data_IF_620021373824
#
_entry.id   IF_620021373824
#
_cell.length_a   1.000
_cell.length_b   1.000
_cell.length_c   1.000
_cell.angle_alpha   90.00
_cell.angle_beta   90.00
_cell.angle_gamma   90.00
#
_symmetry.space_group_name_H-M   'P 1'
#
loop_
_entity.id
_entity.type
_entity.pdbx_description
1 polymer ?
#
# COMPACT_ATOMS: atom_id res chain seq x y z
N UNK A 1 -5.49 -11.79 -11.10
CA UNK A 1 -4.80 -10.65 -11.15
C UNK A 1 -5.82 -9.47 -12.16
N UNK A 2 -5.23 -8.04 -11.16
CA UNK A 2 -5.84 -6.93 -12.91
C UNK A 2 -4.55 -7.19 -13.65
N UNK A 3 -5.67 -7.33 -14.25
CA UNK A 3 -5.02 -6.79 -15.98
C UNK A 3 -4.22 -8.69 -16.36
N UNK A 4 -4.87 -9.61 -16.03
CA UNK A 4 -4.60 -10.99 -16.65
C UNK A 4 -6.27 -11.20 -16.93
N UNK A 5 -6.60 -11.73 -18.02
CA UNK A 5 -7.52 -11.93 -18.89
C UNK A 5 -8.04 -12.96 -18.45
N UNK A 6 -9.42 -13.40 -17.75
CA UNK A 6 -9.94 -14.43 -17.69
C UNK A 6 -10.48 -14.96 -18.28
N UNK A 7 -10.35 -15.92 -18.72
CA UNK A 7 -11.20 -16.90 -20.30
C UNK A 7 -12.47 -17.78 -19.64
N UNK A 8 -13.66 -17.18 -20.92
CA UNK A 8 -14.88 -17.92 -19.80
C UNK A 8 -14.87 -19.15 -19.49
N UNK A 9 -14.27 -19.57 -20.23
CA UNK A 9 -13.67 -21.46 -19.48
C UNK A 9 -13.26 -21.27 -17.93
N UNK A 10 -12.37 -20.48 -17.67
CA UNK A 10 -11.78 -20.37 -16.30
C UNK A 10 -12.80 -19.48 -14.99
N UNK A 11 -13.41 -18.78 -15.56
CA UNK A 11 -14.50 -18.06 -14.56
C UNK A 11 -14.59 -18.39 -13.26
N UNK A 12 -15.34 -20.00 -13.25
CA UNK A 12 -15.91 -20.77 -12.22
C UNK A 12 -14.68 -20.76 -11.47
N UNK A 13 -13.65 -21.58 -11.78
CA UNK A 13 -12.31 -21.62 -11.25
C UNK A 13 -11.96 -21.05 -10.63
N UNK A 14 -11.86 -19.20 -11.23
CA UNK A 14 -11.70 -17.84 -10.64
C UNK A 14 -12.03 -17.42 -9.71
N UNK A 15 -13.89 -17.56 -10.02
CA UNK A 15 -14.87 -17.23 -8.80
C UNK A 15 -13.98 -18.36 -7.63
N UNK A 16 -14.48 -19.33 -7.15
CA UNK A 16 -14.18 -20.73 -6.23
C UNK A 16 -12.83 -20.26 -5.80
N UNK A 17 -11.60 -19.70 -6.30
CA UNK A 17 -10.48 -19.36 -5.45
C UNK A 17 -11.02 -18.41 -4.66
N UNK A 18 -11.25 -17.29 -5.46
CA UNK A 18 -11.64 -16.07 -4.84
C UNK A 18 -12.53 -16.04 -3.69
N UNK A 19 -13.40 -16.95 -3.88
CA UNK A 19 -13.94 -17.56 -2.77
C UNK A 19 -13.51 -18.28 -1.22
N UNK A 20 -12.57 -19.08 -1.69
CA UNK A 20 -11.59 -19.82 -1.24
C UNK A 20 -10.58 -19.06 -0.32
N UNK A 21 -10.13 -17.73 -1.15
CA UNK A 21 -9.21 -17.19 -0.62
C UNK A 21 -9.64 -15.67 0.85
N UNK A 22 -11.36 -15.86 -0.17
CA UNK A 22 -12.28 -14.25 0.66
C UNK A 22 -12.53 -15.65 2.30
N UNK A 23 -12.82 -16.80 2.17
CA UNK A 23 -13.03 -17.36 3.67
C UNK A 23 -11.78 -17.18 4.78
N UNK A 24 -10.64 -17.61 3.55
CA UNK A 24 -9.27 -17.46 4.42
C UNK A 24 -9.16 -16.26 5.20
N UNK A 25 -9.21 -15.16 4.16
CA UNK A 25 -9.01 -13.62 5.02
C UNK A 25 -10.02 -13.53 6.10
N UNK A 26 -11.24 -13.90 6.34
CA UNK A 26 -12.20 -13.60 7.04
C UNK A 26 -12.28 -14.49 8.23
N UNK A 27 -11.56 -15.66 7.91
CA UNK A 27 -11.22 -16.66 9.81
C UNK A 27 -9.92 -16.27 10.30
N UNK A 28 -9.15 -15.22 9.67
CA UNK A 28 -7.85 -14.83 10.61
C UNK A 28 -7.80 -13.35 10.35
N UNK A 29 -7.29 -13.04 11.49
CA UNK A 29 -6.78 -11.93 12.06
C UNK A 29 -5.82 -10.99 11.59
N UNK A 30 -4.43 -11.33 11.12
CA UNK A 30 -3.84 -10.91 11.01
C UNK A 30 -3.36 -10.93 9.35
N UNK A 31 -3.43 -10.39 8.48
CA UNK A 31 -2.92 -11.03 6.56
C UNK A 31 -1.23 -10.44 6.70
N UNK A 32 -0.71 -11.32 6.39
CA UNK A 32 0.74 -10.73 5.67
C UNK A 32 0.69 -10.96 4.41
N UNK A 33 1.02 -9.86 3.50
CA UNK A 33 0.94 -9.84 2.14
C UNK A 33 2.31 -10.47 1.56
N UNK A 34 2.99 -11.27 1.08
CA UNK A 34 3.94 -11.99 0.84
C UNK A 34 4.19 -12.23 -0.40
N UNK A 35 3.23 -11.71 -1.02
CA UNK A 35 3.46 -12.39 -2.86
C UNK A 35 4.61 -11.49 -3.56
N UNK A 36 4.58 -12.42 -4.60
CA UNK A 36 6.03 -12.00 -5.33
C UNK A 36 5.70 -10.80 -6.51
N UNK A 37 4.63 -10.36 -6.45
CA UNK A 37 4.49 -8.82 -7.49
C UNK A 37 3.13 -8.07 -7.16
N UNK A 38 3.15 -7.35 -7.69
CA UNK A 38 2.23 -5.54 -7.25
C UNK A 38 1.23 -6.13 -7.53
N UNK A 39 0.83 -6.75 -8.77
CA UNK A 39 -0.71 -7.00 -9.04
C UNK A 39 -1.62 -8.28 -8.22
N UNK A 40 -0.44 -9.20 -8.29
CA UNK A 40 -1.11 -10.12 -6.30
C UNK A 40 -1.25 -9.92 -5.58
N UNK A 41 -0.69 -8.67 -4.91
CA UNK A 41 -0.92 -7.86 -3.77
C UNK A 41 -2.74 -7.23 -3.76
N UNK A 42 -2.56 -6.94 -5.01
CA UNK A 42 -4.36 -5.94 -4.88
C UNK A 42 -5.29 -6.44 -4.22
N UNK A 43 -6.07 -7.56 -4.86
CA UNK A 43 -6.74 -8.29 -4.58
C UNK A 43 -6.68 -8.92 -2.79
N UNK A 44 -5.80 -9.56 -2.29
CA UNK A 44 -5.70 -9.61 -0.53
C UNK A 44 -6.01 -8.36 0.19
N UNK A 45 -5.85 -7.20 -0.77
CA UNK A 45 -5.47 -5.81 0.00
C UNK A 45 -6.71 -5.06 -0.11
N UNK A 46 -7.69 -5.42 -1.02
CA UNK A 46 -8.76 -5.11 -0.96
C UNK A 46 -9.58 -5.85 -0.29
N UNK A 47 -9.85 -7.06 0.09
CA UNK A 47 -9.97 -8.16 0.90
C UNK A 47 -10.23 -7.65 2.25
N UNK A 48 -9.12 -7.53 2.40
CA UNK A 48 -8.23 -7.39 3.88
C UNK A 48 -8.86 -6.35 4.98
N UNK A 49 -8.57 -5.25 3.37
CA UNK A 49 -9.42 -3.68 4.01
C UNK A 49 -11.06 -3.78 4.24
N UNK A 50 -11.69 -4.10 3.03
CA UNK A 50 -12.96 -4.33 3.65
C UNK A 50 -13.21 -5.27 4.82
N UNK A 51 -12.90 -6.18 4.67
CA UNK A 51 -13.26 -7.45 5.61
C UNK A 51 -12.48 -6.35 7.68
N UNK A 52 -11.98 -5.65 7.09
CA UNK A 52 -11.42 -4.36 8.60
C UNK A 52 -10.35 -5.71 8.98
N UNK A 53 -9.29 -6.09 8.29
CA UNK A 53 -8.22 -7.06 8.95
C UNK A 53 -6.58 -6.20 8.98
N UNK A 54 -6.31 -6.93 10.13
CA UNK A 54 -4.99 -6.00 10.25
C UNK A 54 -4.18 -6.65 9.25
N UNK A 55 -3.88 -6.13 7.93
CA UNK A 55 -2.56 -6.37 7.21
C UNK A 55 -1.36 -5.62 7.25
N UNK A 56 -0.29 -6.79 7.05
CA UNK A 56 1.11 -6.38 7.16
C UNK A 56 1.91 -6.65 5.75
N UNK A 57 1.96 -5.85 5.03
CA UNK A 57 2.53 -6.05 3.31
C UNK A 57 4.57 -5.67 3.61
N UNK A 58 4.47 -7.08 2.77
CA UNK A 58 6.02 -6.85 2.63
C UNK A 58 6.48 -6.98 1.23
N UNK A 59 7.60 -6.42 0.76
CA UNK A 59 7.99 -6.31 -0.48
C UNK A 59 9.36 -6.45 -0.62
N UNK A 60 10.06 -6.67 -1.54
CA UNK A 60 11.30 -6.93 -1.72
C UNK A 60 11.86 -6.64 -3.12
N UNK A 61 13.16 -5.65 -2.45
CA UNK A 61 13.97 -5.62 -3.77
C UNK A 61 15.34 -6.49 -4.02
N UNK A 62 16.45 -6.12 -4.96
CA UNK A 62 17.66 -6.51 -4.56
C UNK A 62 18.18 -6.45 -3.45
N UNK A 63 18.31 -5.34 -2.84
CA UNK A 63 18.97 -5.15 -1.70
C UNK A 63 18.35 -3.98 -0.56
N UNK A 64 16.89 -4.15 -0.88
CA UNK A 64 16.29 -3.17 -0.08
C UNK A 64 14.80 -4.02 0.49
N UNK A 65 13.92 -3.39 1.36
CA UNK A 65 12.62 -4.20 1.36
C UNK A 65 11.58 -3.22 1.51
N UNK A 66 10.53 -3.22 1.68
CA UNK A 66 9.52 -2.49 2.52
C UNK A 66 8.60 -3.22 3.29
N UNK A 67 7.97 -2.97 4.26
CA UNK A 67 7.40 -3.67 5.36
C UNK A 67 6.35 -2.32 5.58
N UNK A 68 5.27 -2.65 5.51
CA UNK A 68 4.21 -1.76 5.71
C UNK A 68 2.73 -2.14 6.12
N UNK A 69 2.40 -1.34 7.32
CA UNK A 69 0.94 -1.33 7.74
C UNK A 69 0.17 -1.05 7.59
N UNK A 70 -1.38 -1.01 7.41
CA UNK A 70 -2.80 -0.58 6.15
C UNK A 70 -3.39 -0.15 7.64
N UNK A 71 -3.90 1.15 6.92
CA UNK A 71 -4.67 2.04 8.51
C UNK A 71 -6.15 1.47 7.52
N UNK A 72 -6.95 1.12 9.29
CA UNK A 72 -8.16 1.05 8.98
C UNK A 72 -9.36 2.04 8.68
N UNK A 73 -9.96 2.46 7.91
CA UNK A 73 -11.55 3.09 8.11
C UNK A 73 -12.20 2.82 9.04
N UNK A 74 -12.55 4.23 10.15
CA UNK A 74 -13.60 3.96 10.51
C UNK A 74 -14.24 4.75 10.80
N UNK A 75 -15.67 4.51 9.74
CA UNK A 75 -16.63 6.02 9.64
C UNK A 75 -16.07 7.01 8.83
N UNK A 76 -16.96 8.01 8.49
CA UNK A 76 -17.00 9.34 7.90
C UNK A 76 -15.99 10.13 8.82
N UNK A 77 -15.36 10.08 9.53
CA UNK A 77 -14.58 10.72 10.81
C UNK A 77 -13.30 11.32 9.88
N UNK A 78 -13.82 12.70 9.10
CA UNK A 78 -12.43 13.24 8.55
C UNK A 78 -11.42 13.54 9.59
N UNK A 79 -10.15 13.16 9.36
CA UNK A 79 -9.03 13.56 10.51
C UNK A 79 -8.44 14.76 9.83
N UNK A 80 -8.51 15.46 11.27
CA UNK A 80 -7.55 16.46 11.35
C UNK A 80 -6.34 16.16 11.35
N UNK A 81 -5.13 16.63 10.04
CA UNK A 81 -3.55 16.55 10.75
C UNK A 81 -3.18 17.80 11.96
N UNK A 82 -3.31 17.07 12.43
CA UNK A 82 -2.84 17.38 13.91
C UNK A 82 -1.24 17.78 13.82
N UNK A 83 -1.25 19.19 13.54
CA UNK A 83 0.37 19.18 13.51
C UNK A 83 0.98 19.37 15.32
N UNK A 84 1.55 18.64 15.66
CA UNK A 84 2.43 18.65 17.01
C UNK A 84 3.17 19.40 17.04
N UNK A 85 2.81 20.36 17.70
CA UNK A 85 4.30 21.42 18.04
C UNK A 85 5.81 20.51 18.05
N UNK A 86 5.49 19.06 18.22
CA UNK A 86 7.26 18.58 18.22
C UNK A 86 7.47 18.57 17.19
N UNK A 87 9.25 18.07 16.70
CA UNK A 87 9.27 17.64 15.20
C UNK A 87 9.15 16.33 14.75
N UNK A 88 8.15 15.59 15.35
CA UNK A 88 7.36 15.00 14.82
C UNK A 88 6.35 15.46 13.83
N UNK A 89 5.94 14.47 12.70
CA UNK A 89 4.86 14.20 12.18
C UNK A 89 3.80 12.96 12.86
N UNK A 90 3.08 13.38 12.86
CA UNK A 90 1.20 12.10 13.28
C UNK A 90 0.30 11.95 12.14
N UNK A 91 -0.12 10.66 12.03
CA UNK A 91 -0.88 10.10 11.11
C UNK A 91 -1.83 9.33 11.82
N UNK A 92 -2.91 9.49 12.07
CA UNK A 92 -4.03 8.58 12.80
C UNK A 92 -3.56 7.03 12.10
N UNK A 93 -3.73 5.89 12.72
CA UNK A 93 -4.18 5.04 12.01
C UNK A 93 -5.13 4.44 11.30
N UNK A 94 -6.28 5.20 10.88
CA UNK A 94 -7.54 5.09 9.93
C UNK A 94 -7.09 5.96 8.90
N UNK A 95 -6.09 6.68 8.85
CA UNK A 95 -5.91 7.65 8.08
C UNK A 95 -4.48 6.98 7.45
N UNK A 96 -4.21 6.10 7.52
CA UNK A 96 -2.55 5.14 6.58
C UNK A 96 -2.71 4.87 5.37
N UNK A 97 -2.04 4.81 4.58
CA UNK A 97 -2.27 4.59 3.36
C UNK A 97 -2.15 3.28 3.44
N UNK A 98 -2.53 2.61 2.45
CA UNK A 98 -1.92 1.15 1.69
C UNK A 98 -0.54 1.26 0.66
N UNK A 99 -0.38 0.10 0.30
CA UNK A 99 0.86 -0.11 -0.39
C UNK A 99 0.38 0.68 -1.82
N UNK A 100 -0.50 0.81 -2.34
CA UNK A 100 -1.18 1.31 -3.84
C UNK A 100 -1.75 2.99 -3.38
N UNK A 101 -1.23 3.51 -2.26
CA UNK A 101 -1.77 4.95 -2.20
C UNK A 101 -0.26 6.28 -2.35
N UNK A 102 1.02 5.47 -2.47
CA UNK A 102 2.08 5.96 -2.65
C UNK A 102 2.61 5.91 -4.52
N UNK A 103 1.20 5.18 -5.29
CA UNK A 103 2.07 5.43 -6.96
C UNK A 103 0.79 5.81 -7.50
N UNK A 104 1.66 6.74 -8.13
CA UNK A 104 0.11 7.34 -9.37
C UNK A 104 -0.12 6.40 -10.38
N UNK A 105 0.81 5.35 -10.65
CA UNK A 105 0.33 4.45 -11.87
C UNK A 105 -0.15 3.36 -11.55
N UNK A 106 -1.40 3.02 -11.98
CA UNK A 106 -2.06 1.94 -11.17
C UNK A 106 -1.48 0.93 -11.92
N UNK A 107 -1.92 -0.44 -11.21
CA UNK A 107 -1.33 -1.66 -11.29
C UNK A 107 -2.24 -2.57 -12.77
N UNK A 108 -0.94 -1.63 -13.71
CA UNK A 108 -0.76 -2.44 -14.86
C UNK A 108 0.01 -3.83 -15.19
N UNK A 109 -0.11 -4.26 -15.76
CA UNK A 109 0.96 -5.48 -16.05
C UNK A 109 2.52 -5.23 -16.10
N UNK A 110 2.83 -5.14 -14.61
CA UNK A 110 4.16 -4.72 -14.16
C UNK A 110 5.96 -4.92 -14.77
N UNK A 111 6.30 -6.00 -15.60
CA UNK A 111 6.57 -6.79 -16.43
C UNK A 111 7.94 -5.86 -17.36
N UNK A 112 7.39 -4.62 -17.37
CA UNK A 112 8.28 -3.05 -18.13
C UNK A 112 9.55 -2.93 -17.78
N UNK A 113 9.01 -2.42 -16.14
CA UNK A 113 9.97 -1.15 -15.16
C UNK A 113 10.55 -0.61 -14.23
N UNK A 114 10.49 -1.79 -13.12
CA UNK A 114 11.16 -1.84 -11.64
C UNK A 114 11.19 -2.74 -10.87
N UNK A 115 12.20 -2.79 -10.27
CA UNK A 115 13.48 -3.55 -9.36
C UNK A 115 13.31 -4.35 -7.79
N UNK A 116 11.78 -3.03 -7.65
CA UNK A 116 11.24 -3.94 -6.41
C UNK A 116 9.44 -4.66 -6.84
N UNK A 117 9.73 -5.81 -6.12
CA UNK A 117 8.55 -6.60 -6.74
C UNK A 117 8.64 -7.31 -8.02
N UNK A 118 9.37 -7.30 -8.77
CA UNK A 118 9.40 -7.72 -10.20
C UNK A 118 9.02 -9.52 -9.56
N UNK A 119 8.46 -10.01 -10.40
CA UNK A 119 8.56 -11.80 -10.70
C UNK A 119 9.95 -11.55 -11.05
N UNK A 120 10.40 -12.84 -10.42
CA UNK A 120 12.30 -13.39 -10.91
C UNK A 120 13.20 -12.45 -10.67
N UNK A 121 13.10 -11.42 -9.23
CA UNK A 121 13.94 -10.55 -8.74
C UNK A 121 15.05 -11.51 -7.78
N UNK A 122 16.12 -11.58 -8.28
CA UNK A 122 17.42 -11.97 -7.62
C UNK A 122 17.72 -10.79 -6.29
N UNK A 123 17.59 -11.21 -5.15
CA UNK A 123 18.02 -10.80 -3.86
C UNK A 123 19.06 -11.03 -3.00
N UNK A 124 19.55 -10.45 -2.20
CA UNK A 124 20.54 -10.63 -1.57
C UNK A 124 20.08 -11.39 -0.57
N UNK A 125 20.55 -12.66 -0.57
CA UNK A 125 20.63 -13.77 1.01
C UNK A 125 19.66 -13.35 1.92
N UNK A 126 20.40 -12.20 2.58
CA UNK A 126 19.75 -11.11 3.64
C UNK A 126 18.87 -10.57 4.05
N UNK A 127 17.80 -10.04 2.69
CA UNK A 127 17.01 -9.44 2.53
C UNK A 127 15.72 -10.06 3.38
N UNK A 128 15.47 -11.26 3.05
CA UNK A 128 14.25 -12.02 3.42
C UNK A 128 14.18 -12.66 4.46
N UNK A 129 15.51 -12.48 5.35
CA UNK A 129 15.37 -12.51 6.65
C UNK A 129 15.08 -11.42 7.93
N UNK A 130 15.73 -10.30 7.41
CA UNK A 130 15.49 -9.00 8.07
C UNK A 130 14.13 -8.65 7.97
N UNK A 131 13.48 -8.65 6.60
CA UNK A 131 12.48 -8.55 6.29
C UNK A 131 11.20 -9.15 7.38
N UNK A 132 11.45 -9.98 7.34
CA UNK A 132 10.38 -11.07 7.68
C UNK A 132 10.69 -10.76 9.18
N UNK A 133 11.78 -10.82 9.92
CA UNK A 133 11.53 -10.62 11.28
C UNK A 133 11.12 -9.10 11.74
N UNK A 134 11.47 -7.92 10.93
CA UNK A 134 10.92 -6.95 10.66
C UNK A 134 9.18 -7.06 11.14
N UNK A 135 8.17 -7.86 10.22
CA UNK A 135 6.73 -7.27 9.65
C UNK A 135 6.60 -8.45 10.91
N UNK A 136 6.91 -9.58 11.72
CA UNK A 136 6.35 -10.07 12.28
C UNK A 136 6.54 -8.91 13.79
N UNK A 137 7.61 -8.68 13.90
CA UNK A 137 7.73 -7.47 15.15
C UNK A 137 7.25 -6.51 14.91
N UNK A 138 6.78 -5.97 14.11
CA UNK A 138 5.67 -4.64 13.75
C UNK A 138 4.41 -5.15 14.01
N UNK A 139 4.02 -6.05 13.39
CA UNK A 139 2.98 -6.99 14.11
C UNK A 139 2.54 -7.64 15.13
N UNK A 140 3.52 -7.93 15.98
CA UNK A 140 3.94 -8.04 17.62
C UNK A 140 3.43 -6.54 18.42
N UNK A 141 4.02 -5.69 18.17
CA UNK A 141 4.22 -4.11 18.26
C UNK A 141 2.98 -3.48 17.93
N UNK A 142 2.03 -3.36 16.88
CA UNK A 142 0.74 -3.08 16.47
C UNK A 142 -0.50 -4.07 17.46
N UNK A 143 -0.33 -5.24 18.07
CA UNK A 143 -0.84 -5.74 18.51
C UNK A 143 -0.92 -5.85 20.29
N UNK A 144 -0.12 -5.21 20.66
CA UNK A 144 0.38 -5.02 22.11
C UNK A 144 0.25 -3.76 22.12
N UNK A 145 -0.21 -2.44 21.31
CA UNK A 145 -0.58 -0.97 21.27
C UNK A 145 -2.10 -1.19 21.63
N UNK A 146 -2.28 -0.06 22.73
CA UNK A 146 -3.48 -0.09 22.88
C UNK A 146 -4.53 0.24 22.07
N UNK A 147 -4.03 1.33 21.18
CA UNK A 147 -5.09 1.61 20.17
C UNK A 147 -5.12 0.38 19.55
N UNK A 148 -4.48 -0.44 19.12
CA UNK A 148 -4.42 -2.00 18.13
C UNK A 148 -4.07 -1.15 16.61
N UNK A 149 -4.86 -2.07 15.71
CA UNK A 149 -4.98 -1.58 14.50
C UNK A 149 -4.94 -0.19 14.28
N UNK A 150 -5.48 0.87 15.24
CA UNK A 150 -5.74 2.31 15.31
C UNK A 150 -4.75 3.45 15.23
N UNK A 151 -3.52 2.02 15.85
CA UNK A 151 -2.31 2.93 16.48
C UNK A 151 -2.04 3.90 15.24
N UNK A 152 -1.24 5.27 16.35
CA UNK A 152 -0.76 6.30 15.07
C UNK A 152 0.76 5.63 14.29
N UNK A 153 0.87 6.74 13.36
CA UNK A 153 2.30 6.39 12.99
C UNK A 153 2.96 7.90 13.02
N UNK A 154 4.13 7.35 13.67
CA UNK A 154 4.76 8.53 13.68
C UNK A 154 5.99 9.15 12.13
N UNK A 155 6.40 9.80 12.19
CA UNK A 155 7.49 10.14 11.20
C UNK A 155 7.90 10.98 11.22
N UNK A 156 9.20 11.49 10.57
CA UNK A 156 9.83 13.07 10.81
C UNK A 156 10.65 13.65 9.26
N UNK A 157 10.40 14.32 8.83
CA UNK A 157 10.79 15.61 7.62
C UNK A 157 12.35 15.87 8.10
N UNK A 158 13.10 15.57 7.48
CA UNK A 158 14.49 15.83 7.64
C UNK A 158 15.75 14.95 8.15
N UNK A 159 16.84 15.52 8.03
CA UNK A 159 17.89 15.11 8.24
C UNK A 159 17.82 14.28 9.79
N UNK A 160 18.73 12.98 10.11
CA UNK A 160 18.56 12.13 11.09
C UNK A 160 19.80 12.06 12.11
N UNK A 161 19.98 12.51 13.17
CA UNK A 161 21.13 12.28 14.24
C UNK A 161 20.00 11.26 15.73
N UNK A 162 19.28 11.86 15.71
CA UNK A 162 18.52 10.74 17.43
C UNK A 162 16.81 10.98 16.89
N UNK A 163 16.74 9.54 16.52
CA UNK A 163 15.42 8.89 17.11
C UNK A 163 15.63 8.86 18.34
N UNK A 164 15.57 9.81 19.49
CA UNK A 164 15.00 9.47 20.87
C UNK A 164 13.44 9.37 20.79
N UNK A 165 13.04 8.06 20.47
CA UNK A 165 11.32 8.14 20.96
C UNK A 165 11.30 8.20 22.29
N UNK A 166 10.84 9.71 22.69
CA UNK A 166 10.58 9.61 24.22
C UNK A 166 8.80 8.84 24.14
N UNK A 167 8.85 8.51 25.59
CA UNK A 167 8.01 7.41 26.28
C UNK A 167 6.73 7.60 25.39
N UNK A 168 6.09 8.75 25.22
CA UNK A 168 5.02 9.70 25.24
C UNK A 168 4.59 9.00 23.71
N UNK A 169 5.25 8.39 22.41
CA UNK A 169 4.55 8.27 21.40
C UNK A 169 5.04 6.35 21.01
N UNK A 170 5.36 5.40 22.15
CA UNK A 170 5.50 4.38 21.51
C UNK A 170 4.59 3.50 22.54
N UNK A 171 4.26 2.22 21.87
CA UNK A 171 3.38 1.06 22.86
C UNK A 171 4.93 0.54 23.62
N UNK A 172 4.12 -0.43 24.67
CA UNK A 172 5.29 -1.14 25.57
C UNK A 172 6.40 -1.82 24.78
N UNK A 173 6.44 -2.06 23.26
CA UNK A 173 7.33 -2.97 22.34
C UNK A 173 8.23 -1.85 21.83
N UNK A 174 8.37 -0.20 21.97
CA UNK A 174 8.46 0.64 20.98
C UNK A 174 7.50 1.37 20.28
N UNK A 175 7.84 1.74 19.32
CA UNK A 175 7.07 2.67 17.99
C UNK A 175 6.51 1.95 17.38
N UNK A 176 5.46 2.29 16.54
CA UNK A 176 4.41 1.32 15.63
C UNK A 176 4.47 2.18 14.30
N UNK A 177 5.37 1.88 13.61
CA UNK A 177 5.75 2.90 12.45
C UNK A 177 4.21 2.04 10.94
N UNK A 178 4.45 3.12 10.15
CA UNK A 178 3.59 2.94 9.26
C UNK A 178 4.44 1.77 8.25
N UNK A 179 5.50 2.53 7.87
CA UNK A 179 6.34 1.92 7.03
C UNK A 179 8.20 1.49 7.06
N UNK A 180 8.64 0.22 6.98
CA UNK A 180 9.62 0.44 7.61
C UNK A 180 10.62 0.18 5.77
N UNK A 181 11.41 0.95 5.67
CA UNK A 181 12.24 0.71 4.67
C UNK A 181 13.48 0.53 4.72
N UNK A 182 14.18 -0.87 4.79
CA UNK A 182 15.20 -0.91 4.65
C UNK A 182 16.53 -0.83 3.88
N UNK A 183 17.79 -0.59 3.59
CA UNK A 183 18.60 -0.67 2.25
C UNK A 183 20.10 -1.14 2.63
N UNK A 184 20.05 -2.20 2.79
CA UNK A 184 21.77 -3.59 3.13
C UNK A 184 22.79 -2.64 2.57
N UNK A 185 22.75 -2.00 1.27
CA UNK A 185 24.09 -1.37 0.91
C UNK A 185 24.34 -0.66 1.76
N UNK A 186 23.79 0.75 2.22
CA UNK A 186 24.08 1.18 3.51
C UNK A 186 23.86 1.00 4.80
N UNK A 187 23.25 -0.04 5.16
CA UNK A 187 23.06 -0.39 6.31
C UNK A 187 21.72 0.41 7.40
N UNK A 188 20.65 0.80 6.49
CA UNK A 188 19.81 1.75 7.11
C UNK A 188 18.41 1.45 7.18
N UNK A 189 17.78 2.15 7.59
CA UNK A 189 16.33 2.54 7.98
C UNK A 189 15.89 3.94 7.90
N UNK A 190 14.38 3.74 7.16
CA UNK A 190 13.89 5.18 7.11
C UNK A 190 12.00 4.42 7.44
N UNK A 191 11.60 5.29 8.13
CA UNK A 191 10.50 5.10 8.62
C UNK A 191 9.41 5.98 7.75
N UNK A 192 9.45 6.08 6.70
CA UNK A 192 8.05 6.80 6.03
C UNK A 192 6.39 6.83 6.59
N UNK A 193 5.46 7.77 6.79
CA UNK A 193 4.45 7.62 7.18
C UNK A 193 3.79 8.18 5.65
N UNK A 194 2.78 7.95 5.17
CA UNK A 194 1.82 8.41 4.04
C UNK A 194 0.28 8.08 4.10
N UNK A 195 0.07 9.07 4.42
CA UNK A 195 -1.84 9.67 4.48
C UNK A 195 -2.39 8.54 3.19
N UNK A 196 -3.78 7.97 3.69
CA UNK A 196 -4.54 7.67 2.37
C UNK A 196 -4.57 8.45 1.36
N UNK A 197 -5.00 8.34 0.29
CA UNK A 197 -5.33 8.73 -0.85
C UNK A 197 -6.77 8.47 -1.48
N UNK A 198 -7.19 9.39 -1.77
CA UNK A 198 -8.61 9.46 -2.03
C UNK A 198 -8.91 8.89 -2.98
N UNK A 199 -8.17 8.43 -4.02
CA UNK A 199 -8.08 8.27 -5.87
C UNK A 199 -7.47 6.91 -5.50
N UNK A 200 -6.91 6.35 -4.38
CA UNK A 200 -6.34 4.68 -4.58
C UNK A 200 -7.07 3.63 -5.16
N UNK A 201 -6.47 2.92 -5.79
CA UNK A 201 -7.13 2.24 -6.89
C UNK A 201 -7.10 0.43 -6.11
N UNK A 202 -6.76 0.65 -4.71
CA UNK A 202 -6.91 -0.05 -3.97
C UNK A 202 -7.81 -0.09 -2.24
N UNK A 203 -7.72 1.28 -1.86
CA UNK A 203 -8.05 1.45 -0.70
C UNK A 203 -8.88 2.56 -0.57
N UNK A 204 -9.42 3.02 -1.88
CA UNK A 204 -10.65 4.25 -1.72
C UNK A 204 -11.90 3.84 -1.43
N UNK A 205 -12.56 5.01 -0.93
CA UNK A 205 -13.90 4.35 -0.74
C UNK A 205 -14.99 4.64 -1.65
N UNK A 206 -14.14 4.87 -3.28
CA UNK A 206 -14.80 4.43 -4.85
C UNK A 206 -14.59 2.87 -4.73
N UNK A 207 -13.91 2.04 -4.56
CA UNK A 207 -13.47 1.15 -4.77
C UNK A 207 -13.99 -0.07 -3.74
N UNK A 208 -13.85 0.23 -2.51
CA UNK A 208 -14.49 -0.43 -1.54
C UNK A 208 -15.89 -0.47 -1.54
N UNK A 209 -16.57 0.43 -2.07
CA UNK A 209 -18.22 0.72 -2.39
C UNK A 209 -18.69 -0.44 -3.71
N UNK A 210 -17.68 -0.04 -4.56
CA UNK A 210 -17.99 -0.95 -5.54
C UNK A 210 -17.71 -2.17 -5.56
N UNK A 211 -16.83 -2.50 -4.78
CA UNK A 211 -16.57 -4.48 -4.21
C UNK A 211 -17.97 -4.74 -3.80
N UNK A 212 -18.47 -3.72 -2.90
CA UNK A 212 -19.57 -3.99 -2.06
C UNK A 212 -20.95 -4.13 -2.68
N UNK A 213 -21.14 -3.02 -3.70
CA UNK A 213 -22.54 -3.70 -4.67
C UNK A 213 -21.91 -4.40 -5.48
N UNK A 214 -21.12 -4.85 -6.41
CA UNK A 214 -20.72 -5.60 -7.51
C UNK A 214 -20.48 -6.84 -7.35
N UNK A 215 -19.81 -6.98 -5.53
CA UNK A 215 -18.72 -8.21 -5.72
C UNK A 215 -17.96 -8.88 -6.45
N UNK A 216 -18.23 -9.93 -6.98
CA UNK A 216 -17.66 -10.87 -8.36
C UNK A 216 -17.39 -10.24 -9.18
N UNK A 217 -18.56 -9.73 -9.51
CA UNK A 217 -18.07 -8.91 -10.91
C UNK A 217 -17.45 -7.89 -11.28
N UNK A 218 -17.25 -7.08 -10.40
CA UNK A 218 -16.55 -5.93 -10.24
C UNK A 218 -14.85 -6.68 -10.29
N UNK A 219 -14.74 -7.69 -9.55
CA UNK A 219 -13.80 -8.42 -9.49
C UNK A 219 -12.88 -8.92 -11.01
N UNK A 220 -14.01 -9.35 -11.44
CA UNK A 220 -13.92 -9.67 -12.65
C UNK A 220 -13.64 -8.95 -14.04
N UNK A 221 -14.37 -7.73 -14.04
CA UNK A 221 -14.47 -6.80 -14.62
C UNK A 221 -13.09 -5.71 -14.81
N UNK A 222 -11.99 -6.28 -13.37
CA UNK A 222 -11.31 -5.72 -13.05
C UNK A 222 -9.95 -6.80 -13.38
N UNK A 223 -9.90 -7.78 -13.64
CA UNK A 223 -9.23 -8.61 -13.90
C UNK A 223 -8.99 -8.52 -15.50
N UNK A 224 -10.14 -8.28 -15.87
CA UNK A 224 -10.37 -8.10 -17.53
C UNK A 224 -9.79 -7.41 -18.21
N UNK A 225 -9.40 -5.81 -17.37
CA UNK A 225 -9.31 -4.68 -17.63
C UNK A 225 -8.12 -3.80 -17.23
N UNK A 226 -7.12 -3.57 -17.68
CA UNK A 226 -5.75 -2.97 -16.90
C UNK A 226 -6.15 -1.93 -16.41
N UNK A 227 -7.20 -0.71 -16.60
CA UNK A 227 -7.70 1.00 -16.91
C UNK A 227 -8.93 0.87 -16.08
N UNK A 228 -9.55 -0.47 -15.85
CA UNK A 228 -11.17 -0.29 -14.78
C UNK A 228 -11.03 0.79 -13.72
N UNK A 229 -9.76 0.05 -12.85
CA UNK A 229 -9.06 0.65 -11.68
C UNK A 229 -8.85 2.08 -12.03
N UNK A 230 -8.03 2.68 -12.62
CA UNK A 230 -7.77 4.35 -13.00
C UNK A 230 -8.74 4.89 -13.20
N UNK A 231 -9.72 4.28 -14.48
CA UNK A 231 -11.16 5.01 -14.92
C UNK A 231 -12.20 5.44 -13.55
N UNK A 232 -11.95 3.97 -12.61
CA UNK A 232 -13.35 4.06 -11.68
C UNK A 232 -12.66 5.61 -10.35
N UNK A 233 -11.18 5.08 -10.63
CA UNK A 233 -10.56 6.46 -9.36
C UNK A 233 -10.44 7.74 -9.83
N UNK A 234 -10.54 7.98 -10.99
CA UNK A 234 -10.33 9.27 -11.67
C UNK A 234 -8.91 9.46 -11.91
N UNK A 235 -7.99 9.00 -11.62
CA UNK A 235 -6.81 8.55 -11.81
C UNK A 235 -6.40 8.96 -13.20
N UNK A 236 -7.18 7.97 -14.44
CA UNK A 236 -7.17 8.37 -16.03
C UNK A 236 -7.25 9.83 -16.37
N UNK A 237 -7.93 10.36 -15.67
CA UNK A 237 -8.13 11.74 -16.18
C UNK A 237 -7.02 12.72 -15.44
N UNK A 238 -7.01 12.68 -14.22
CA UNK A 238 -5.15 13.34 -13.96
C UNK A 238 -3.95 12.62 -14.76
N UNK A 239 -3.83 11.87 -15.09
CA UNK A 239 -2.98 11.67 -16.05
C UNK A 239 -3.05 12.22 -17.39
N UNK A 240 -4.18 12.22 -17.93
CA UNK A 240 -4.16 13.31 -19.33
C UNK A 240 -4.10 14.44 -19.11
N UNK A 241 -4.68 15.17 -18.00
CA UNK A 241 -4.10 16.56 -17.28
C UNK A 241 -2.82 16.87 -17.19
N UNK A 242 -2.32 15.88 -16.35
CA UNK A 242 -0.80 16.16 -16.42
C UNK A 242 0.12 16.31 -17.31
N UNK A 243 -0.20 15.09 -18.55
CA UNK A 243 0.52 14.76 -19.93
C UNK A 243 0.30 16.29 -20.41
N UNK A 244 -0.87 17.00 -20.65
CA UNK A 244 -1.41 18.81 -21.01
C UNK A 244 -0.20 19.33 -20.68
N UNK A 245 -0.05 19.38 -19.55
CA UNK A 245 1.02 20.63 -18.85
C UNK A 245 2.07 20.10 -19.49
N UNK A 246 3.13 19.04 -19.40
CA UNK A 246 4.16 18.84 -19.73
C UNK A 246 4.25 18.70 -20.89
N UNK A 247 2.84 18.53 -22.30
CA UNK A 247 3.27 19.16 -23.52
C UNK A 247 3.11 20.64 -23.61
N UNK A 248 2.34 21.48 -22.67
CA UNK A 248 2.58 22.98 -22.98
C UNK A 248 4.05 23.53 -22.77
N UNK A 249 4.77 22.91 -21.88
CA UNK A 249 6.03 23.28 -21.40
C UNK A 249 6.94 22.93 -22.26
N UNK A 250 6.73 22.57 -23.51
CA UNK A 250 7.57 22.36 -24.51
C UNK A 250 6.98 22.97 -26.18
N UNK A 251 6.68 24.35 -25.81
CA UNK A 251 6.01 25.40 -26.86
C UNK A 251 7.57 26.64 -26.67
N UNK A 252 8.86 26.49 -26.42
CA UNK A 252 9.58 27.37 -26.54
C UNK A 252 9.86 27.87 -28.48
N UNK A 253 8.73 28.59 -28.58
CA UNK A 253 8.77 29.14 -29.66
C UNK A 253 9.66 30.57 -29.13
N UNK A 254 10.80 30.29 -28.77
CA UNK A 254 11.91 31.31 -28.62
C UNK A 254 13.41 31.11 -29.12
N UNK A 255 13.77 30.61 -29.96
CA UNK A 255 15.20 30.03 -30.81
C UNK A 255 14.93 31.11 -31.89
N UNK A 256 14.86 32.14 -32.03
CA UNK A 256 15.27 33.48 -32.80
C UNK A 256 15.78 34.65 -32.06
N UNK A 257 17.54 35.01 -31.68
CA UNK A 257 17.48 36.04 -31.08
C UNK A 257 19.22 35.84 -31.05
#
# INVERSE_FOLDING_TARGET
MPGHSVGENTVESVKKDVEDLTQLIQAHDIIFLLTDSRESRWLPTLLGLFYKKIIINVALGFDTYLIMRYGRKNGDAVAKVEASSTRFQKISGTELGCYFCNDVTASGNSLKDRTLDQQCTVTRPGVSSIAGALAVELAVSLIQHEQGIDAPAFYKTGPQPDLSFDDDHGGILGVVPHSIRGFLSSFTHVLPATPRYNQCIACSDIILKEYESKGFEFLLETFNSSTNLENLTGLSALFHESNYVDVMEINDEDWEG
#
